data_IF_719673210255
#
_entry.id   IF_719673210255
#
_cell.length_a   1.000
_cell.length_b   1.000
_cell.length_c   1.000
_cell.angle_alpha   90.00
_cell.angle_beta   90.00
_cell.angle_gamma   90.00
#
_symmetry.space_group_name_H-M   'P 1'
#
loop_
_entity.id
_entity.type
_entity.pdbx_description
1 polymer ?
#
# COMPACT_ATOMS: atom_id res chain seq x y z
N UNK A 1 8.42 4.92 4.89
CA UNK A 1 6.69 4.56 5.50
C UNK A 1 6.65 5.90 4.32
N UNK A 2 6.68 6.78 3.86
CA UNK A 2 5.88 7.75 3.07
C UNK A 2 5.73 7.15 1.85
N UNK A 3 6.81 6.27 1.00
CA UNK A 3 6.46 5.85 -0.42
C UNK A 3 5.67 4.47 -0.05
N UNK A 4 5.40 4.22 0.78
CA UNK A 4 4.48 3.20 1.19
C UNK A 4 3.17 3.43 1.48
N UNK A 5 2.78 4.72 2.16
CA UNK A 5 1.79 5.57 2.21
C UNK A 5 1.00 5.63 1.17
N UNK A 6 2.39 6.49 0.25
CA UNK A 6 1.55 6.84 -1.13
C UNK A 6 0.89 6.24 -2.05
N UNK A 7 1.61 5.11 -1.95
CA UNK A 7 1.75 4.03 -2.98
C UNK A 7 0.34 2.79 -2.10
N UNK A 8 0.24 2.83 -1.44
CA UNK A 8 -1.32 2.33 -0.34
C UNK A 8 -2.63 2.84 -0.91
N UNK A 9 -2.54 4.04 -0.95
CA UNK A 9 -3.69 5.11 -1.43
C UNK A 9 -3.79 4.52 -3.26
N UNK A 10 -2.95 5.12 -3.87
CA UNK A 10 -2.85 5.24 -5.03
C UNK A 10 -3.23 3.72 -5.62
N UNK A 11 -3.02 2.45 -4.85
CA UNK A 11 -3.62 1.16 -4.98
C UNK A 11 -5.04 0.66 -5.56
N UNK A 12 -5.70 1.63 -4.26
CA UNK A 12 -7.26 1.49 -4.95
C UNK A 12 -7.43 2.08 -6.39
N UNK A 13 -7.05 2.96 -7.04
CA UNK A 13 -7.25 3.62 -8.29
C UNK A 13 -6.60 2.33 -9.27
N UNK A 14 -5.44 2.27 -9.20
CA UNK A 14 -4.88 0.96 -9.72
C UNK A 14 -5.62 -0.43 -9.66
N UNK A 15 -6.18 -0.63 -8.72
CA UNK A 15 -7.34 -1.79 -8.45
C UNK A 15 -8.24 -1.72 -9.97
N UNK A 16 -8.84 -0.24 -10.32
CA UNK A 16 -10.19 -0.22 -11.34
C UNK A 16 -9.35 0.15 -12.24
N UNK A 17 -8.00 -0.26 -12.73
CA UNK A 17 -7.46 -0.03 -14.04
C UNK A 17 -6.95 1.23 -14.60
N UNK A 18 -7.47 2.36 -13.26
CA UNK A 18 -6.94 3.93 -13.72
C UNK A 18 -5.53 3.70 -13.57
N UNK A 19 -4.96 4.31 -14.41
CA UNK A 19 -2.98 4.56 -14.30
C UNK A 19 -3.02 5.75 -14.21
N UNK A 20 -3.82 6.74 -14.49
CA UNK A 20 -3.45 8.14 -14.29
C UNK A 20 -3.93 8.74 -12.65
N UNK A 21 -3.45 9.73 -12.12
CA UNK A 21 -4.14 10.25 -10.89
C UNK A 21 -3.77 11.66 -10.78
N UNK A 22 -5.18 12.54 -10.67
CA UNK A 22 -4.70 14.11 -11.35
C UNK A 22 -4.38 14.40 -9.71
N UNK A 23 -4.55 14.51 -8.69
CA UNK A 23 -4.42 14.61 -7.61
C UNK A 23 -4.46 14.08 -6.64
N UNK A 24 -3.58 14.32 -5.55
CA UNK A 24 -3.19 13.41 -4.56
C UNK A 24 -3.11 14.62 -3.17
N UNK A 25 -3.90 14.30 -2.37
CA UNK A 25 -4.06 15.09 -0.88
C UNK A 25 -3.28 13.90 0.04
N UNK A 26 -2.65 14.65 1.27
CA UNK A 26 -1.83 14.36 1.88
C UNK A 26 -2.24 14.03 3.49
N UNK A 27 -2.85 13.33 3.79
CA UNK A 27 -3.37 13.05 5.89
C UNK A 27 -2.27 12.81 6.66
N UNK A 28 -1.43 13.93 7.29
CA UNK A 28 -0.55 13.25 8.95
C UNK A 28 -1.32 13.74 10.16
N UNK A 29 -1.28 12.90 10.99
CA UNK A 29 -1.09 12.92 11.92
C UNK A 29 -0.17 12.76 12.94
N UNK A 30 0.58 13.86 13.22
CA UNK A 30 1.61 14.12 13.90
C UNK A 30 1.86 13.67 15.97
N UNK A 31 2.64 12.51 15.64
CA UNK A 31 2.39 12.06 17.17
C UNK A 31 2.60 12.93 17.93
N UNK A 32 2.17 13.06 19.50
CA UNK A 32 2.50 13.64 20.40
C UNK A 32 3.09 13.52 21.42
N UNK A 33 4.27 12.19 21.11
CA UNK A 33 4.78 11.95 21.73
C UNK A 33 6.30 12.02 21.22
N UNK A 34 6.33 12.46 20.02
CA UNK A 34 7.82 12.67 19.62
C UNK A 34 8.05 14.23 19.98
N UNK A 35 9.10 14.05 20.26
CA UNK A 35 9.82 15.56 20.75
C UNK A 35 10.34 16.56 19.58
N UNK A 36 9.78 17.73 19.51
CA UNK A 36 10.04 18.80 18.85
C UNK A 36 11.22 18.66 17.39
N UNK A 37 12.67 18.12 17.93
CA UNK A 37 13.73 17.71 17.43
C UNK A 37 13.36 16.26 16.52
N UNK A 38 12.94 15.46 17.23
CA UNK A 38 12.23 14.31 16.40
C UNK A 38 11.44 14.12 15.08
N UNK A 39 10.31 15.49 15.19
CA UNK A 39 9.27 15.65 14.55
C UNK A 39 10.06 16.84 13.14
N UNK A 40 11.08 17.29 13.40
CA UNK A 40 11.66 18.03 12.63
C UNK A 40 12.61 17.45 11.90
N UNK A 41 12.76 16.00 12.31
CA UNK A 41 13.45 14.97 10.96
C UNK A 41 12.67 13.63 10.74
N UNK A 42 11.79 13.50 11.43
CA UNK A 42 10.95 12.55 10.94
C UNK A 42 10.11 12.76 10.03
N UNK A 43 9.26 14.47 9.88
CA UNK A 43 7.97 14.63 9.31
C UNK A 43 8.91 14.78 7.73
N UNK A 44 9.36 15.75 7.61
CA UNK A 44 10.43 16.07 6.28
C UNK A 44 10.81 14.70 5.91
N UNK A 45 11.56 13.29 6.11
CA UNK A 45 11.32 12.53 6.03
C UNK A 45 10.06 11.63 5.01
N UNK A 46 9.09 11.68 5.76
CA UNK A 46 7.58 10.93 5.77
C UNK A 46 7.72 11.77 4.42
N UNK A 47 7.28 13.30 4.53
CA UNK A 47 6.67 13.62 3.16
C UNK A 47 6.99 13.68 2.11
N UNK A 48 9.20 14.02 2.18
CA UNK A 48 9.75 13.57 1.10
C UNK A 48 9.47 12.19 0.61
N UNK A 49 9.26 11.23 1.25
CA UNK A 49 9.07 9.43 0.37
C UNK A 49 7.65 9.26 -0.20
N UNK A 50 6.74 10.50 0.68
CA UNK A 50 4.91 10.48 -0.28
C UNK A 50 5.36 11.21 -1.69
N UNK A 51 5.61 12.15 -1.08
CA UNK A 51 6.25 13.24 -2.70
C UNK A 51 6.97 12.29 -4.00
N UNK A 52 8.11 11.45 -3.68
CA UNK A 52 9.01 10.81 -4.35
C UNK A 52 7.94 9.61 -5.06
N UNK A 53 7.34 8.94 -3.99
CA UNK A 53 6.32 7.73 -5.09
C UNK A 53 5.02 8.29 -5.27
N UNK A 54 4.31 9.89 -5.15
CA UNK A 54 3.58 10.44 -6.28
C UNK A 54 4.29 10.61 -7.61
N UNK A 55 5.27 11.26 -7.25
CA UNK A 55 6.24 11.97 -8.35
C UNK A 55 6.17 10.49 -9.68
N UNK A 56 6.66 9.51 -8.87
CA UNK A 56 6.59 7.93 -9.46
C UNK A 56 5.31 7.71 -10.52
N UNK A 57 4.24 7.87 -9.86
CA UNK A 57 3.34 7.72 -10.12
C UNK A 57 2.52 8.75 -11.10
N UNK A 58 3.61 9.63 -11.41
CA UNK A 58 2.81 10.82 -12.58
C UNK A 58 1.59 11.66 -12.29
N UNK A 59 1.71 12.19 -10.81
CA UNK A 59 1.39 12.77 -9.92
C UNK A 59 1.87 13.83 -8.84
N UNK A 60 1.09 14.99 -8.20
CA UNK A 60 1.57 15.59 -7.44
C UNK A 60 0.85 15.74 -5.62
N UNK A 61 1.35 15.63 -5.64
CA UNK A 61 0.65 16.33 -3.47
C UNK A 61 0.71 18.00 -4.18
N UNK A 62 -1.11 18.04 -4.09
CA UNK A 62 -1.16 19.76 -3.99
C UNK A 62 -2.21 20.04 -2.87
N UNK A 63 -2.01 19.56 -2.02
CA UNK A 63 -2.71 20.12 -0.43
C UNK A 63 -2.73 18.42 0.49
N UNK A 64 -3.02 19.18 1.61
CA UNK A 64 -3.49 18.36 2.54
C UNK A 64 -3.71 18.99 4.03
N UNK A 65 -4.14 17.78 4.64
CA UNK A 65 -3.82 18.34 6.12
C UNK A 65 -3.34 17.54 7.19
N UNK A 66 -2.36 18.48 8.02
CA UNK A 66 -1.76 17.86 9.14
C UNK A 66 -2.38 18.42 10.69
N UNK A 67 -2.62 17.28 11.62
CA UNK A 67 -3.33 17.16 12.82
C UNK A 67 -2.43 16.87 13.74
N UNK A 68 -2.50 17.29 15.04
CA UNK A 68 -1.63 16.22 16.25
C UNK A 68 -2.62 15.28 16.71
N UNK A 69 -2.46 14.32 17.00
CA UNK A 69 -2.45 12.96 17.47
C UNK A 69 -1.71 12.26 18.21
N UNK A 70 -1.86 11.04 19.14
CA UNK A 70 -1.45 10.11 19.88
C UNK A 70 -0.33 9.45 19.05
N UNK A 71 -0.68 9.17 17.72
CA UNK A 71 -0.31 7.98 16.92
C UNK A 71 0.10 8.86 15.94
N UNK A 72 1.20 8.24 15.28
CA UNK A 72 2.00 8.70 13.98
C UNK A 72 0.70 7.90 12.37
N UNK A 73 0.32 9.09 12.42
CA UNK A 73 -0.28 8.51 11.16
C UNK A 73 0.04 9.35 10.07
N UNK A 74 0.20 8.15 9.06
CA UNK A 74 0.31 8.61 7.08
C UNK A 74 -0.64 7.96 5.96
N UNK A 75 -1.10 8.81 5.73
CA UNK A 75 -2.03 8.44 4.54
C UNK A 75 -2.80 9.97 3.95
N UNK A 76 -3.60 10.07 3.03
CA UNK A 76 -4.24 10.36 1.70
C UNK A 76 -5.47 10.22 1.17
N UNK A 77 -5.83 11.20 -0.16
CA UNK A 77 -6.57 10.71 -0.69
C UNK A 77 -5.95 10.85 -2.39
N UNK A 78 -6.14 9.84 -3.34
CA UNK A 78 -5.75 10.11 -4.80
C UNK A 78 -7.12 10.17 -5.65
N UNK A 79 -7.37 10.86 -6.60
CA UNK A 79 -8.44 11.40 -7.43
C UNK A 79 -7.58 11.38 -8.64
N UNK A 80 -8.66 10.94 -9.86
CA UNK A 80 -8.87 10.71 -11.01
C UNK A 80 -9.91 10.88 -11.57
N UNK A 81 -10.51 12.17 -12.29
CA UNK A 81 -11.24 11.88 -13.74
C UNK A 81 -10.68 11.48 -14.80
N UNK A 82 -11.45 10.49 -14.98
CA UNK A 82 -11.04 9.46 -16.20
C UNK A 82 -12.34 9.33 -17.23
N UNK A 83 -12.12 8.30 -18.58
CA UNK A 83 -13.00 8.19 -19.36
C UNK A 83 -13.58 6.53 -19.28
N UNK A 84 -14.85 6.35 -19.19
CA UNK A 84 -15.36 4.76 -18.64
C UNK A 84 -14.28 3.71 -20.01
N UNK A 85 -13.68 4.26 -20.85
CA UNK A 85 -12.58 3.55 -21.38
C UNK A 85 -11.28 2.89 -20.67
N UNK A 86 -10.70 4.07 -19.45
CA UNK A 86 -10.25 4.20 -18.28
C UNK A 86 -10.05 3.36 -17.34
N UNK A 87 -11.19 2.95 -17.17
CA UNK A 87 -12.23 1.98 -15.87
C UNK A 87 -12.30 0.79 -16.12
N UNK A 88 -11.71 0.14 -15.31
CA UNK A 88 -12.16 -1.45 -15.27
C UNK A 88 -13.04 -1.60 -14.18
N UNK A 89 -13.98 -2.18 -14.62
CA UNK A 89 -15.26 -2.51 -13.64
C UNK A 89 -14.53 -3.74 -12.33
N UNK A 90 -14.60 -4.14 -11.59
CA UNK A 90 -14.41 -5.30 -10.73
C UNK A 90 -15.42 -6.43 -11.15
N UNK A 91 -16.71 -6.44 -12.01
CA UNK A 91 -17.87 -7.11 -11.65
C UNK A 91 -18.00 -7.81 -12.78
N UNK A 92 -16.77 -8.24 -13.81
CA UNK A 92 -17.28 -8.92 -15.11
C UNK A 92 -16.32 -9.96 -14.84
N UNK A 93 -15.76 -10.72 -13.65
CA UNK A 93 -15.55 -11.93 -13.34
C UNK A 93 -16.63 -13.02 -14.14
N UNK A 94 -16.26 -14.12 -15.14
CA UNK A 94 -16.81 -15.34 -15.33
C UNK A 94 -16.38 -16.28 -14.81
N UNK A 95 -17.22 -17.57 -15.24
CA UNK A 95 -16.79 -19.22 -14.68
C UNK A 95 -15.32 -19.09 -16.12
N UNK A 96 -13.66 -19.42 -15.51
CA UNK A 96 -13.24 -20.26 -16.09
C UNK A 96 -11.97 -19.17 -15.98
N UNK A 97 -12.36 -18.16 -15.55
CA UNK A 97 -11.45 -16.77 -14.98
C UNK A 97 -10.26 -17.38 -14.12
N UNK A 98 -9.10 -17.11 -14.41
CA UNK A 98 -7.77 -17.25 -12.98
C UNK A 98 -7.41 -15.99 -12.73
N UNK A 99 -6.86 -16.34 -11.51
CA UNK A 99 -6.75 -15.18 -10.33
C UNK A 99 -5.16 -15.27 -10.19
N UNK A 100 -4.43 -14.11 -10.49
CA UNK A 100 -3.12 -13.69 -10.62
C UNK A 100 -3.06 -12.32 -9.34
N UNK A 101 -2.59 -13.29 -9.08
CA UNK A 101 -1.62 -11.86 -7.75
C UNK A 101 -0.27 -11.03 -7.68
N UNK A 102 -0.17 -9.93 -8.13
CA UNK A 102 0.86 -9.01 -8.44
C UNK A 102 2.33 -9.18 -7.25
N UNK A 103 1.79 -9.43 -6.29
CA UNK A 103 2.97 -9.10 -4.72
C UNK A 103 2.60 -9.90 -4.55
N UNK A 104 3.96 -10.59 -3.32
CA UNK A 104 3.97 -11.97 -2.36
C UNK A 104 3.69 -10.96 -1.47
N UNK A 105 2.89 -12.35 -0.31
CA UNK A 105 2.29 -12.31 0.96
C UNK A 105 3.37 -12.16 2.05
N UNK A 106 2.63 -11.75 3.61
CA UNK A 106 3.91 -11.82 4.83
C UNK A 106 4.04 -10.78 5.10
N UNK A 107 4.00 -9.45 4.40
CA UNK A 107 4.64 -8.13 4.90
C UNK A 107 4.00 -7.85 6.11
N UNK A 108 2.76 -8.58 6.92
CA UNK A 108 2.83 -8.12 8.66
C UNK A 108 3.89 -8.66 8.99
N UNK A 109 4.15 -10.21 8.72
CA UNK A 109 5.02 -11.22 9.45
C UNK A 109 6.35 -10.62 9.45
N UNK A 110 6.39 -10.05 8.13
CA UNK A 110 8.17 -9.49 8.08
C UNK A 110 8.21 -8.50 9.11
N UNK A 111 7.34 -7.52 9.11
CA UNK A 111 7.30 -6.27 9.82
C UNK A 111 7.38 -6.66 11.46
N UNK A 112 6.32 -7.22 11.79
CA UNK A 112 6.25 -7.78 12.80
C UNK A 112 7.71 -8.64 13.55
N UNK A 113 8.33 -9.56 13.07
CA UNK A 113 9.64 -10.42 13.16
C UNK A 113 10.55 -8.95 13.34
N UNK A 114 10.49 -7.90 12.89
CA UNK A 114 11.86 -7.08 13.38
C UNK A 114 11.11 -6.20 14.31
N UNK A 115 10.07 -6.46 14.50
CA UNK A 115 9.81 -5.35 15.91
C UNK A 115 10.03 -6.35 16.98
N UNK A 116 9.49 -7.46 17.02
CA UNK A 116 9.50 -8.50 18.07
C UNK A 116 11.40 -8.80 18.50
N UNK A 117 12.54 -8.46 17.29
CA UNK A 117 13.97 -8.34 17.83
C UNK A 117 14.20 -7.59 19.03
N UNK A 118 13.33 -6.53 19.00
CA UNK A 118 13.83 -5.50 20.20
C UNK A 118 12.43 -6.00 21.99
N UNK A 119 11.92 -7.17 21.45
CA UNK A 119 11.16 -7.69 22.60
C UNK A 119 11.66 -9.15 23.00
N UNK A 120 12.37 -9.10 24.00
CA UNK A 120 12.80 -10.22 24.68
C UNK A 120 11.92 -11.94 24.24
N UNK A 121 10.62 -11.18 25.09
CA UNK A 121 10.18 -12.70 25.31
C UNK A 121 9.29 -13.12 23.96
N UNK A 122 9.09 -12.15 22.78
CA UNK A 122 8.29 -12.61 21.79
C UNK A 122 9.50 -13.03 20.66
N UNK A 123 10.64 -12.19 20.83
CA UNK A 123 11.56 -13.20 20.06
C UNK A 123 12.17 -14.57 20.01
N UNK A 124 12.51 -14.75 21.68
CA UNK A 124 12.33 -16.09 21.95
C UNK A 124 11.23 -17.37 21.74
N UNK A 125 10.09 -16.87 21.36
CA UNK A 125 9.00 -17.78 20.34
C UNK A 125 9.65 -18.35 19.33
N UNK A 126 10.33 -17.37 18.29
CA UNK A 126 10.60 -17.64 17.32
C UNK A 126 12.03 -17.89 16.45
N UNK A 127 12.82 -17.81 17.49
CA UNK A 127 14.52 -17.61 17.27
C UNK A 127 15.05 -19.10 16.97
N UNK A 128 14.33 -19.97 17.04
CA UNK A 128 14.69 -20.82 16.31
C UNK A 128 13.88 -21.58 15.00
N UNK A 129 13.48 -20.75 14.37
CA UNK A 129 12.50 -20.80 13.59
C UNK A 129 13.24 -19.78 12.50
N UNK A 130 13.85 -18.79 12.81
CA UNK A 130 14.25 -17.86 11.71
C UNK A 130 15.53 -17.12 12.46
N UNK A 131 16.04 -16.72 11.92
CA UNK A 131 17.40 -15.94 12.21
C UNK A 131 17.30 -14.44 11.86
N UNK A 132 17.91 -13.80 12.84
CA UNK A 132 18.15 -11.94 12.86
C UNK A 132 18.24 -11.53 11.17
N UNK A 133 19.25 -12.05 10.71
CA UNK A 133 19.76 -11.74 9.29
C UNK A 133 18.52 -11.92 8.66
N UNK A 134 17.95 -13.04 8.07
CA UNK A 134 16.86 -13.03 7.58
C UNK A 134 15.61 -12.52 8.00
N UNK A 135 15.08 -12.45 9.33
CA UNK A 135 14.26 -10.80 9.15
C UNK A 135 14.58 -9.83 9.06
N UNK A 136 15.79 -9.50 8.56
CA UNK A 136 16.26 -8.48 7.75
C UNK A 136 16.36 -8.44 6.27
N UNK A 137 16.48 -9.41 6.38
CA UNK A 137 16.32 -9.18 4.82
C UNK A 137 14.50 -9.41 4.46
N UNK A 138 13.97 -10.48 4.88
CA UNK A 138 12.24 -10.21 4.89
C UNK A 138 12.24 -8.84 4.77
N UNK A 139 12.19 -7.99 6.07
CA UNK A 139 11.58 -6.84 6.27
C UNK A 139 12.47 -6.07 5.29
N UNK A 140 13.52 -6.09 4.32
CA UNK A 140 13.87 -5.35 3.31
C UNK A 140 13.09 -5.50 2.32
N UNK A 141 12.73 -6.98 1.79
CA UNK A 141 12.07 -7.34 0.73
C UNK A 141 10.42 -6.92 1.01
N UNK A 142 10.12 -6.72 2.18
CA UNK A 142 8.38 -6.67 2.09
C UNK A 142 8.62 -4.83 2.10
N UNK A 143 9.33 -4.38 2.20
CA UNK A 143 8.91 -2.74 2.58
C UNK A 143 9.17 -2.38 0.62
N UNK A 144 10.25 -2.97 -0.09
CA UNK A 144 10.50 -2.71 -1.55
C UNK A 144 9.34 -2.95 -1.95
N UNK A 145 8.48 -4.16 -1.63
CA UNK A 145 7.16 -4.64 -2.19
C UNK A 145 6.02 -3.92 -2.09
N UNK A 146 5.73 -3.25 -0.93
CA UNK A 146 4.95 -2.45 -0.14
C UNK A 146 5.29 -1.01 -0.75
N UNK A 147 6.32 -0.44 -1.16
CA UNK A 147 6.64 0.48 -2.13
C UNK A 147 6.59 0.77 -3.18
N UNK A 148 6.48 -0.64 -4.36
CA UNK A 148 6.03 -1.12 -5.21
C UNK A 148 5.27 -0.28 -5.75
N UNK A 149 4.45 0.56 -7.03
CA UNK A 149 3.29 1.25 -7.25
C UNK A 149 2.23 0.06 -8.38
N UNK A 150 1.10 -0.15 -8.05
CA UNK A 150 0.78 -1.07 -8.68
C UNK A 150 0.18 -0.52 -10.32
N UNK A 151 0.72 0.46 -10.69
CA UNK A 151 0.89 1.13 -11.76
C UNK A 151 0.69 0.57 -13.02
N UNK A 152 1.72 -0.56 -13.31
CA UNK A 152 1.95 -1.16 -14.24
C UNK A 152 1.24 -2.22 -14.24
N UNK A 153 0.75 -2.57 -13.19
CA UNK A 153 -0.53 -3.69 -12.97
C UNK A 153 -1.87 -3.27 -13.78
N UNK A 154 -2.07 -2.20 -13.52
CA UNK A 154 -3.36 -1.80 -13.69
C UNK A 154 -3.05 -1.10 -15.88
N UNK A 155 -1.95 -0.55 -15.99
CA UNK A 155 -1.83 -0.79 -17.41
C UNK A 155 -1.66 -1.92 -18.17
N UNK A 156 -1.23 -3.50 -17.82
CA UNK A 156 -1.09 -4.36 -18.24
C UNK A 156 -2.88 -4.92 -18.01
N UNK A 157 -3.25 -4.68 -16.88
CA UNK A 157 -4.95 -5.14 -16.96
C UNK A 157 -5.92 -4.50 -18.23
N UNK A 158 -5.45 -3.56 -18.81
CA UNK A 158 -6.24 -3.11 -20.23
C UNK A 158 -5.60 -4.24 -21.04
N UNK A 159 -4.09 -4.35 -21.60
CA UNK A 159 -3.62 -4.92 -22.80
C UNK A 159 -4.21 -6.61 -22.72
N UNK A 160 -4.16 -7.43 -21.17
CA UNK A 160 -4.53 -8.29 -21.38
C UNK A 160 -6.33 -9.02 -20.94
N UNK A 161 -7.13 -7.62 -21.30
CA UNK A 161 -8.30 -7.78 -21.15
C UNK A 161 -9.03 -8.34 -19.51
N UNK A 162 -8.64 -7.50 -18.44
CA UNK A 162 -8.92 -8.16 -17.07
C UNK A 162 -10.32 -8.12 -16.78
N UNK A 163 -10.98 -9.11 -16.25
CA UNK A 163 -12.67 -8.82 -16.13
C UNK A 163 -12.45 -8.06 -14.40
N UNK A 164 -11.83 -7.51 -13.85
CA UNK A 164 -11.97 -7.22 -12.69
C UNK A 164 -10.75 -7.35 -11.92
N UNK A 165 -10.05 -7.00 -10.52
CA UNK A 165 -9.25 -6.34 -9.98
C UNK A 165 -9.87 -5.89 -8.34
N UNK A 166 -8.98 -6.33 -6.83
CA UNK A 166 -8.88 -5.53 -5.94
C UNK A 166 -7.58 -5.68 -5.34
N UNK A 167 -7.56 -4.72 -4.48
CA UNK A 167 -5.93 -4.75 -3.98
C UNK A 167 -5.79 -5.33 -2.52
N UNK A 168 -5.15 -6.11 -2.67
CA UNK A 168 -5.06 -6.77 -1.03
C UNK A 168 -3.71 -6.08 0.13
N UNK A 169 -4.70 -5.45 0.74
CA UNK A 169 -4.81 -4.43 2.11
C UNK A 169 -4.51 -5.53 3.50
N UNK A 170 -5.13 -4.55 4.34
CA UNK A 170 -5.38 -5.10 5.58
C UNK A 170 -6.17 -5.97 6.22
N UNK A 171 -7.55 -6.56 4.90
CA UNK A 171 -8.04 -7.23 5.10
C UNK A 171 -7.46 -8.67 5.18
N UNK A 172 -6.51 -8.97 4.28
CA UNK A 172 -5.92 -9.61 4.16
C UNK A 172 -6.27 -10.50 2.90
N UNK A 173 -5.76 -11.50 1.97
CA UNK A 173 -5.77 -12.29 0.65
C UNK A 173 -7.19 -12.74 0.56
N UNK A 174 -7.87 -13.16 1.81
CA UNK A 174 -9.18 -14.00 1.54
C UNK A 174 -10.18 -12.83 1.87
N UNK A 175 -10.31 -11.92 2.56
CA UNK A 175 -10.66 -11.20 2.83
C UNK A 175 -11.55 -10.46 1.50
N UNK A 176 -10.37 -10.02 1.06
CA UNK A 176 -10.37 -9.05 -0.70
C UNK A 176 -10.78 -9.97 -1.67
N UNK A 177 -10.40 -11.28 -1.65
CA UNK A 177 -10.89 -12.75 -2.27
C UNK A 177 -12.78 -12.27 -2.01
N UNK A 178 -13.01 -12.35 -0.81
CA UNK A 178 -14.52 -12.97 -0.89
C UNK A 178 -14.96 -11.83 -1.21
N UNK A 179 -14.80 -10.55 -1.01
CA UNK A 179 -15.45 -9.31 -1.57
C UNK A 179 -15.58 -9.22 -3.10
N UNK A 180 -14.13 -9.34 -3.52
CA UNK A 180 -14.36 -9.29 -5.00
C UNK A 180 -15.33 -10.70 -5.63
N UNK A 181 -15.31 -11.87 -5.19
CA UNK A 181 -16.70 -12.42 -5.94
C UNK A 181 -17.60 -12.36 -5.32
N UNK A 182 -18.33 -10.93 -4.13
CA UNK A 182 -19.26 -11.22 -3.85
C UNK A 182 -20.00 -10.08 -4.76
N UNK A 183 -18.88 -9.15 -5.14
CA UNK A 183 -19.12 -8.11 -5.91
C UNK A 183 -19.29 -8.49 -7.76
N UNK A 184 -19.37 -9.90 -7.76
CA UNK A 184 -19.36 -9.92 -9.50
C UNK A 184 -21.53 -10.28 -9.47
N UNK A 185 -21.80 -9.51 -10.77
CA UNK A 185 -22.98 -9.52 -11.21
C UNK A 185 -22.95 -11.20 -11.29
N UNK A 186 -24.75 -11.44 -11.14
CA UNK A 186 -25.03 -12.87 -11.64
C UNK A 186 -25.32 -12.88 -12.95
#
# INVERSE_FOLDING_TARGET
MGKIACASILSGLYAHGVTECDNVLLVLGVSSKLTEKERDVVLPLLVRGFREAAALAGTSVTGGQTALNPWLIIGGCGTSCCHPAEFISAENAVVGDVLVLTKPLGSQVAVSALQWLEQPERWNRVRLVVGEEDVHKACHRARDSMARLNRTAALLMHKYNAHGATDVRGGGLLGHAQLLARTQKK
#
